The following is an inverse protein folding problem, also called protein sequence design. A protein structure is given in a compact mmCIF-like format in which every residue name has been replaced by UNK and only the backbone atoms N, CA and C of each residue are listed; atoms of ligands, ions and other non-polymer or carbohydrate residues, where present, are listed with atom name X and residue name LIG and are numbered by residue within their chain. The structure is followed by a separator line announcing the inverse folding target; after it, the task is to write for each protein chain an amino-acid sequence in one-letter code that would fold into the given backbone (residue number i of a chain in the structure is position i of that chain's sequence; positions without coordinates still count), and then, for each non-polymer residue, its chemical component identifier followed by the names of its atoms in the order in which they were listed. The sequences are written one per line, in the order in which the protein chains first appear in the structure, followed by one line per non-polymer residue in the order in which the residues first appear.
data_IF_529833950975
#
_entry.id   IF_529833950975
#
_cell.length_a   1.000
_cell.length_b   1.000
_cell.length_c   1.000
_cell.angle_alpha   90.00
_cell.angle_beta   90.00
_cell.angle_gamma   90.00
#
_symmetry.space_group_name_H-M   'P 1'
#
loop_
_entity.id
_entity.type
_entity.pdbx_description
1 polymer ?
#
# COMPACT_ATOMS: atom_id res chain seq x y z
N UNK A 1 7.95 30.67 78.51
CA UNK A 1 8.29 29.06 78.47
C UNK A 1 8.18 28.45 77.18
N UNK A 2 9.05 28.89 76.31
CA UNK A 2 10.24 28.35 75.94
C UNK A 2 9.89 26.40 75.49
N UNK A 3 10.12 26.58 73.98
CA UNK A 3 9.74 25.30 72.86
C UNK A 3 10.56 25.65 71.91
N UNK A 4 11.40 24.63 71.51
CA UNK A 4 12.58 24.61 70.55
C UNK A 4 11.95 24.75 69.27
N UNK A 5 12.82 24.68 67.91
CA UNK A 5 12.59 24.57 66.43
C UNK A 5 13.29 23.11 66.71
N UNK A 6 12.64 22.73 65.75
CA UNK A 6 12.96 21.10 64.86
C UNK A 6 12.93 21.29 63.66
N UNK A 7 14.17 21.74 63.40
CA UNK A 7 14.18 21.41 61.36
C UNK A 7 14.08 20.09 61.05
N UNK A 8 12.97 19.98 60.29
CA UNK A 8 12.86 19.08 59.32
C UNK A 8 13.47 19.15 57.83
N UNK A 9 14.15 18.35 57.82
CA UNK A 9 15.13 18.36 56.41
C UNK A 9 13.77 17.67 55.40
N UNK A 10 14.07 17.70 54.51
CA UNK A 10 13.05 17.38 53.30
C UNK A 10 14.16 16.90 52.47
N UNK A 11 13.93 15.41 52.46
CA UNK A 11 14.44 14.11 51.38
C UNK A 11 14.19 14.80 49.96
N UNK A 12 14.73 15.56 48.95
CA UNK A 12 14.63 15.08 47.62
C UNK A 12 14.44 14.36 47.37
N UNK A 13 13.47 13.26 47.05
CA UNK A 13 13.23 12.21 46.12
C UNK A 13 12.73 12.21 44.66
N UNK A 14 14.11 12.45 43.54
CA UNK A 14 14.39 12.67 42.06
C UNK A 14 13.43 11.42 41.38
N UNK A 15 12.26 11.83 41.50
CA UNK A 15 11.57 11.09 40.26
C UNK A 15 12.11 10.72 38.90
N UNK A 16 12.92 9.92 38.52
CA UNK A 16 13.17 9.65 37.42
C UNK A 16 11.94 9.55 36.27
N UNK A 17 11.53 10.69 35.65
CA UNK A 17 10.94 10.75 34.52
C UNK A 17 11.62 9.77 33.16
N UNK A 18 11.37 8.20 33.49
CA UNK A 18 12.24 7.96 31.81
C UNK A 18 11.16 8.28 30.84
N UNK A 19 11.41 9.52 29.94
CA UNK A 19 11.18 9.67 29.06
C UNK A 19 10.86 8.94 27.87
N UNK A 20 10.19 8.02 27.60
CA UNK A 20 10.26 7.21 26.44
C UNK A 20 9.58 7.61 25.44
N UNK A 21 11.11 8.22 24.72
CA UNK A 21 11.61 9.09 22.98
C UNK A 21 11.11 7.61 22.33
N UNK A 22 10.03 7.64 21.65
CA UNK A 22 9.47 6.71 20.60
C UNK A 22 10.51 7.26 19.52
N UNK A 23 11.40 7.06 18.99
CA UNK A 23 12.26 7.27 17.54
C UNK A 23 10.73 7.20 16.62
N UNK A 24 10.94 7.84 16.15
CA UNK A 24 10.41 8.42 15.00
C UNK A 24 10.91 7.89 14.02
N UNK A 25 10.24 6.70 13.08
CA UNK A 25 11.31 6.04 11.96
C UNK A 25 10.67 6.92 10.69
N UNK A 26 11.71 8.22 10.59
CA UNK A 26 11.70 8.76 9.13
C UNK A 26 12.47 7.80 8.43
N UNK A 27 11.70 7.40 7.46
CA UNK A 27 12.29 6.54 6.00
C UNK A 27 13.17 7.49 5.44
N UNK A 28 14.04 7.90 5.64
CA UNK A 28 15.03 8.94 4.48
C UNK A 28 15.21 8.46 3.23
N UNK A 29 14.31 8.27 2.06
CA UNK A 29 14.77 7.97 0.81
C UNK A 29 15.99 8.76 0.43
N UNK A 30 17.18 8.22 0.46
CA UNK A 30 18.67 9.09 0.23
C UNK A 30 18.38 9.47 -1.16
N UNK A 31 18.12 10.70 -1.51
CA UNK A 31 17.84 11.31 -2.73
C UNK A 31 19.17 11.47 -3.70
N UNK A 32 19.46 10.42 -4.22
CA UNK A 32 20.67 11.00 -5.42
C UNK A 32 20.43 12.10 -6.41
N UNK A 33 20.99 13.02 -6.17
CA UNK A 33 21.20 14.22 -6.75
C UNK A 33 21.31 13.77 -8.30
N UNK A 34 20.54 13.63 -9.39
CA UNK A 34 20.33 13.88 -10.43
C UNK A 34 20.15 15.35 -11.09
N UNK A 35 21.05 15.60 -11.69
CA UNK A 35 21.71 17.09 -12.15
C UNK A 35 20.34 17.25 -13.38
N UNK A 36 19.49 17.75 -13.14
CA UNK A 36 18.93 18.17 -14.31
C UNK A 36 19.78 19.30 -15.82
N UNK A 37 19.62 18.81 -16.35
CA UNK A 37 19.96 19.14 -17.86
C UNK A 37 18.88 19.71 -18.66
N UNK A 38 18.11 21.12 -18.54
CA UNK A 38 17.75 21.71 -19.26
C UNK A 38 17.63 21.68 -20.69
N UNK A 39 16.47 21.12 -21.82
CA UNK A 39 16.48 21.52 -22.54
C UNK A 39 15.26 22.11 -23.67
N UNK A 40 15.32 23.45 -23.29
CA UNK A 40 14.52 24.00 -23.90
C UNK A 40 14.82 24.23 -25.18
N UNK A 41 14.04 24.22 -26.30
CA UNK A 41 13.41 25.14 -27.52
C UNK A 41 13.43 24.19 -28.39
N UNK A 42 12.65 24.42 -29.51
CA UNK A 42 12.33 24.01 -30.69
C UNK A 42 10.83 23.87 -31.40
N UNK A 43 10.03 25.34 -31.18
CA UNK A 43 9.09 25.59 -32.17
C UNK A 43 9.11 25.79 -33.32
N UNK A 44 8.62 25.32 -34.46
CA UNK A 44 9.09 26.06 -35.80
C UNK A 44 7.44 25.07 -36.49
N UNK A 45 6.00 25.88 -36.47
CA UNK A 45 5.54 26.20 -38.05
C UNK A 45 5.66 25.54 -38.92
N UNK A 46 4.37 24.81 -39.88
CA UNK A 46 4.22 24.12 -41.27
C UNK A 46 2.72 23.64 -41.37
N UNK A 47 2.05 24.69 -41.80
CA UNK A 47 0.84 23.96 -42.73
C UNK A 47 -0.10 23.23 -42.48
N UNK A 48 -1.38 24.62 -42.30
CA UNK A 48 -2.45 24.20 -42.62
C UNK A 48 -3.16 23.01 -43.85
N UNK A 49 -3.60 22.02 -44.02
CA UNK A 49 -4.32 21.69 -45.52
C UNK A 49 -5.54 21.01 -44.69
N UNK A 50 -6.58 22.22 -45.10
CA UNK A 50 -7.88 21.27 -44.82
C UNK A 50 -8.28 20.38 -46.04
N UNK A 51 -9.04 19.52 -45.55
CA UNK A 51 -10.38 18.56 -46.51
C UNK A 51 -9.77 17.29 -46.16
N UNK A 52 -11.10 16.65 -45.76
CA UNK A 52 -11.58 14.97 -45.73
C UNK A 52 -11.98 14.96 -44.23
N UNK A 53 -13.59 14.83 -43.96
CA UNK A 53 -14.13 13.56 -43.36
C UNK A 53 -13.39 12.35 -43.17
N UNK A 54 -12.76 11.84 -42.62
CA UNK A 54 -12.23 10.20 -42.22
C UNK A 54 -11.64 10.11 -41.13
N UNK A 55 -12.77 9.86 -39.84
CA UNK A 55 -12.31 9.26 -38.70
C UNK A 55 -10.80 8.52 -38.51
N UNK A 56 -10.11 9.25 -38.24
CA UNK A 56 -9.22 8.55 -37.84
C UNK A 56 -9.17 7.97 -36.58
N UNK A 57 -9.39 6.41 -36.68
CA UNK A 57 -8.77 5.44 -35.78
C UNK A 57 -7.27 5.46 -36.15
N UNK A 58 -7.23 6.09 -34.49
CA UNK A 58 -5.54 5.83 -34.39
C UNK A 58 -5.28 4.85 -33.48
N UNK A 59 -4.50 3.35 -34.23
CA UNK A 59 -4.16 2.94 -33.71
C UNK A 59 -3.84 2.43 -32.50
N UNK A 60 -4.12 1.91 -31.79
CA UNK A 60 -3.84 2.38 -29.65
C UNK A 60 -3.00 1.01 -30.17
N UNK A 61 -1.51 0.89 -30.56
CA UNK A 61 -0.77 -0.11 -30.78
C UNK A 61 0.22 -0.21 -29.29
N UNK A 62 -0.93 -0.53 -28.42
CA UNK A 62 -0.40 -1.28 -26.98
C UNK A 62 0.54 -2.40 -27.28
N UNK A 63 1.61 -2.35 -28.06
CA UNK A 63 2.49 -3.35 -27.83
C UNK A 63 3.00 -3.32 -26.33
N UNK A 64 2.52 -4.36 -25.68
CA UNK A 64 3.30 -5.29 -24.44
C UNK A 64 3.76 -5.87 -25.65
N UNK A 65 5.47 -5.42 -25.23
CA UNK A 65 6.28 -6.09 -25.88
C UNK A 65 6.58 -7.16 -24.80
N UNK A 66 6.25 -8.01 -25.01
CA UNK A 66 6.78 -9.45 -24.56
C UNK A 66 7.95 -9.94 -24.32
N UNK A 67 9.19 -9.02 -24.27
CA UNK A 67 10.41 -9.71 -24.07
C UNK A 67 10.76 -9.98 -23.21
N UNK A 68 10.81 -11.12 -22.94
CA UNK A 68 11.04 -12.60 -21.60
C UNK A 68 12.14 -11.86 -20.47
N UNK A 69 12.24 -10.97 -20.97
CA UNK A 69 13.92 -10.28 -20.22
C UNK A 69 13.40 -9.15 -19.08
N UNK A 70 12.15 -8.24 -19.14
CA UNK A 70 11.45 -7.95 -18.31
C UNK A 70 10.76 -8.06 -16.89
N UNK A 71 10.71 -9.86 -16.99
CA UNK A 71 9.86 -10.30 -15.91
C UNK A 71 10.68 -9.97 -14.31
N UNK A 72 10.08 -10.25 -13.16
CA UNK A 72 10.55 -9.86 -12.32
C UNK A 72 10.66 -11.27 -11.58
N UNK A 73 11.98 -11.42 -10.94
CA UNK A 73 11.83 -12.96 -10.14
C UNK A 73 11.43 -12.61 -8.66
N UNK A 74 10.35 -13.78 -8.03
CA UNK A 74 10.35 -13.81 -6.69
C UNK A 74 10.62 -15.00 -6.67
N UNK A 75 10.94 -15.78 -6.79
CA UNK A 75 11.15 -17.56 -6.63
C UNK A 75 11.88 -17.98 -5.48
N UNK A 76 12.80 -16.74 -4.49
CA UNK A 76 13.26 -16.65 -3.63
C UNK A 76 12.66 -15.96 -2.50
N UNK A 77 11.50 -15.10 -2.87
CA UNK A 77 10.71 -14.51 -1.87
C UNK A 77 10.03 -15.23 -1.06
N UNK A 78 9.68 -14.83 0.58
CA UNK A 78 9.06 -15.61 1.32
C UNK A 78 7.82 -14.26 1.70
N UNK A 79 6.23 -14.79 1.33
CA UNK A 79 4.74 -14.56 1.61
C UNK A 79 4.30 -14.47 2.70
N UNK A 80 5.13 -15.39 3.57
CA UNK A 80 4.46 -16.40 4.46
C UNK A 80 3.57 -15.55 6.29
N UNK A 81 4.51 -14.06 5.88
CA UNK A 81 3.60 -13.70 6.72
C UNK A 81 3.22 -12.66 6.14
N UNK A 82 2.68 -12.04 4.98
CA UNK A 82 1.83 -11.22 4.26
C UNK A 82 0.06 -11.34 4.25
N UNK A 83 -0.15 -10.91 4.82
CA UNK A 83 -1.95 -10.84 4.12
C UNK A 83 -1.90 -11.36 2.69
N UNK A 84 -2.76 -12.70 2.34
CA UNK A 84 -2.84 -13.32 1.27
C UNK A 84 -4.41 -13.57 1.17
N UNK A 85 -5.14 -13.84 0.12
CA UNK A 85 -6.59 -13.31 -0.25
C UNK A 85 -6.56 -14.76 -1.19
N UNK A 86 -7.42 -15.48 -1.19
CA UNK A 86 -7.29 -16.71 -2.44
C UNK A 86 -6.89 -18.01 -1.78
N UNK A 87 -6.70 -19.11 -3.18
CA UNK A 87 -6.61 -20.15 -2.84
C UNK A 87 -5.31 -20.03 -2.81
N UNK A 88 -4.33 -21.06 -1.61
CA UNK A 88 -3.06 -20.95 -1.80
C UNK A 88 -2.50 -22.17 -3.39
N UNK A 89 -3.53 -22.64 -3.55
CA UNK A 89 -3.18 -23.75 -5.35
C UNK A 89 -3.01 -22.46 -5.90
N UNK A 90 -3.83 -21.67 -6.07
CA UNK A 90 -4.12 -20.64 -7.24
C UNK A 90 -2.68 -20.62 -8.11
N UNK A 91 -2.86 -20.88 -9.34
CA UNK A 91 -2.05 -20.77 -9.89
C UNK A 91 -1.20 -19.57 -10.65
N UNK A 92 -1.61 -18.58 -10.27
CA UNK A 92 -1.41 -16.85 -10.62
C UNK A 92 -1.55 -16.39 -9.08
N UNK A 93 -0.38 -15.52 -8.97
CA UNK A 93 -0.38 -14.02 -7.67
C UNK A 93 -0.50 -12.76 -8.23
N UNK A 94 -0.96 -12.07 -7.56
CA UNK A 94 -0.73 -10.67 -7.27
C UNK A 94 -0.23 -10.51 -6.42
N UNK A 95 0.48 -9.63 -6.74
CA UNK A 95 1.68 -9.30 -5.09
C UNK A 95 1.21 -7.55 -5.40
N UNK A 96 0.31 -6.93 -4.14
CA UNK A 96 -0.08 -5.74 -4.79
C UNK A 96 0.71 -4.96 -3.44
N UNK A 97 1.78 -4.04 -3.82
CA UNK A 97 2.61 -3.27 -3.35
C UNK A 97 1.71 -1.97 -2.95
N UNK A 98 1.20 -1.77 -1.33
CA UNK A 98 0.30 -0.72 -1.25
C UNK A 98 0.86 0.31 0.16
N UNK A 99 0.02 1.57 0.19
CA UNK A 99 0.13 2.23 1.22
C UNK A 99 -0.80 3.02 1.48
N UNK A 100 -1.67 2.82 2.39
CA UNK A 100 -2.88 3.17 2.95
C UNK A 100 -2.81 4.65 2.99
N UNK A 101 -1.79 5.37 3.18
CA UNK A 101 -1.83 6.88 2.86
C UNK A 101 -2.05 7.34 1.84
N UNK A 102 -1.85 6.43 0.21
CA UNK A 102 -2.05 6.66 -1.04
C UNK A 102 -3.49 7.31 -1.52
N UNK A 103 -3.63 7.98 -1.93
CA UNK A 103 -4.88 8.28 -2.63
C UNK A 103 -5.13 6.97 -3.34
N UNK A 104 -4.02 6.94 -5.17
CA UNK A 104 -3.83 5.85 -5.70
C UNK A 104 -4.55 4.46 -5.31
N UNK A 105 -4.14 4.06 -3.92
CA UNK A 105 -4.28 2.71 -3.33
C UNK A 105 -5.91 2.86 -3.08
N UNK A 106 -6.29 3.66 -2.47
CA UNK A 106 -8.08 3.89 -2.25
C UNK A 106 -8.84 3.94 -3.68
N UNK A 107 -8.22 4.49 -4.28
CA UNK A 107 -8.76 4.14 -5.57
C UNK A 107 -9.21 3.09 -6.28
N UNK A 108 -8.14 2.45 -6.56
CA UNK A 108 -8.12 0.84 -6.64
C UNK A 108 -9.03 0.26 -5.38
N UNK A 109 -9.27 0.20 -4.41
CA UNK A 109 -9.70 -0.62 -3.58
C UNK A 109 -11.61 -0.16 -3.52
N UNK A 110 -11.70 0.84 -4.26
CA UNK A 110 -12.56 0.67 -4.54
C UNK A 110 -13.22 2.67 -3.78
N UNK A 111 -12.36 3.03 -3.14
CA UNK A 111 -12.64 4.55 -2.30
C UNK A 111 -12.20 5.96 -2.80
N UNK A 112 -13.22 6.62 -3.27
CA UNK A 112 -13.18 7.55 -4.48
C UNK A 112 -12.70 8.92 -3.43
N UNK A 113 -11.54 8.42 -3.42
CA UNK A 113 -10.48 9.47 -2.76
C UNK A 113 -9.59 10.25 -3.79
N UNK A 114 -10.03 10.56 -4.90
CA UNK A 114 -9.52 11.78 -6.20
C UNK A 114 -10.68 11.96 -7.01
N UNK A 115 -12.05 12.71 -6.13
CA UNK A 115 -13.10 13.14 -6.45
C UNK A 115 -13.15 13.65 -8.03
N UNK A 116 -12.17 14.80 -8.55
CA UNK A 116 -11.99 15.47 -9.85
C UNK A 116 -11.20 14.57 -10.73
N UNK A 117 -11.37 13.52 -10.98
CA UNK A 117 -10.58 12.06 -11.75
C UNK A 117 -12.25 11.38 -11.96
N UNK A 118 -12.62 11.52 -12.99
CA UNK A 118 -13.84 10.62 -13.41
C UNK A 118 -13.54 9.44 -13.84
N UNK A 119 -12.24 8.73 -13.06
CA UNK A 119 -12.13 7.21 -13.70
C UNK A 119 -13.36 6.40 -12.99
N UNK A 120 -13.84 5.90 -13.58
CA UNK A 120 -14.72 4.56 -12.76
C UNK A 120 -14.31 3.37 -12.42
N UNK A 121 -12.92 3.77 -11.11
CA UNK A 121 -12.41 2.57 -11.16
C UNK A 121 -12.96 2.03 -9.50
N UNK A 122 -13.77 2.74 -9.32
CA UNK A 122 -14.49 2.62 -7.91
C UNK A 122 -15.05 0.62 -7.41
N UNK A 123 -14.97 0.10 -9.03
CA UNK A 123 -15.48 -1.46 -8.74
C UNK A 123 -14.03 -2.86 -9.18
N UNK A 124 -13.00 -1.88 -9.57
CA UNK A 124 -12.13 -2.57 -10.20
C UNK A 124 -11.41 -3.62 -9.07
N UNK A 125 -11.45 -3.83 -7.90
CA UNK A 125 -10.68 -4.32 -6.78
C UNK A 125 -11.48 -5.66 -7.04
N UNK A 126 -13.00 -5.10 -6.60
CA UNK A 126 -14.31 -5.71 -6.18
C UNK A 126 -14.09 -6.85 -7.06
N UNK A 127 -14.15 -6.30 -8.49
CA UNK A 127 -14.71 -7.55 -9.78
C UNK A 127 -13.17 -8.19 -9.87
N UNK A 128 -11.85 -8.16 -9.89
CA UNK A 128 -10.78 -8.85 -9.58
C UNK A 128 -10.47 -9.86 -8.69
N UNK A 129 -11.33 -9.26 -7.43
CA UNK A 129 -11.88 -10.31 -5.89
C UNK A 129 -12.38 -11.53 -6.59
N UNK A 130 -14.11 -10.53 -6.97
CA UNK A 130 -15.14 -11.66 -7.41
C UNK A 130 -14.46 -12.75 -8.40
N UNK A 131 -14.06 -12.71 -9.29
CA UNK A 131 -13.91 -13.23 -10.54
C UNK A 131 -12.68 -14.30 -10.50
N UNK A 132 -11.75 -13.48 -9.93
CA UNK A 132 -10.25 -14.43 -9.86
C UNK A 132 -9.53 -15.07 -8.50
N UNK A 133 -10.11 -14.11 -7.46
CA UNK A 133 -10.06 -14.70 -5.81
C UNK A 133 -10.34 -15.56 -5.20
N UNK A 134 -12.01 -15.08 -5.44
CA UNK A 134 -12.87 -15.95 -4.96
C UNK A 134 -13.23 -17.14 -5.82
N UNK A 135 -12.59 -17.27 -7.19
CA UNK A 135 -12.69 -18.43 -7.87
C UNK A 135 -11.87 -19.49 -7.45
N UNK A 136 -10.91 -18.86 -7.29
CA UNK A 136 -9.60 -19.64 -7.00
C UNK A 136 -8.52 -19.67 -7.60
N UNK A 137 -8.83 -19.14 -9.30
CA UNK A 137 -7.69 -19.08 -10.07
C UNK A 137 -6.42 -17.94 -9.54
N UNK A 138 -6.63 -17.03 -8.69
CA UNK A 138 -5.57 -16.51 -8.31
C UNK A 138 -5.59 -16.20 -6.80
N UNK A 139 -4.31 -15.79 -6.58
CA UNK A 139 -3.85 -15.76 -4.86
C UNK A 139 -3.29 -14.02 -5.02
N UNK A 140 -3.22 -13.38 -3.91
CA UNK A 140 -3.08 -11.96 -3.60
C UNK A 140 -2.91 -11.68 -2.73
N UNK A 141 -1.18 -11.96 -2.64
CA UNK A 141 -0.82 -11.07 -1.78
C UNK A 141 -0.64 -9.78 -1.50
N UNK A 142 -0.19 -9.15 -0.17
CA UNK A 142 -0.25 -7.63 0.36
C UNK A 142 1.21 -7.90 0.83
N UNK A 143 1.77 -6.50 0.03
CA UNK A 143 2.93 -5.92 0.83
C UNK A 143 2.69 -4.53 1.19
N UNK A 144 3.37 -4.46 2.06
CA UNK A 144 3.62 -2.97 2.78
C UNK A 144 4.40 -2.34 2.22
N UNK A 145 3.79 -0.91 2.04
CA UNK A 145 5.03 0.05 1.34
C UNK A 145 4.56 1.73 2.41
N UNK A 146 4.82 1.42 3.43
CA UNK A 146 4.48 2.58 3.90
C UNK A 146 5.21 4.48 3.89
N UNK A 147 4.67 4.88 2.41
CA UNK A 147 5.29 6.42 2.20
C UNK A 147 5.04 7.71 2.93
N UNK A 148 3.78 7.66 3.39
CA UNK A 148 2.99 8.68 4.05
C UNK A 148 2.99 8.82 5.71
N UNK A 149 2.67 9.86 6.05
CA UNK A 149 2.90 10.18 7.17
C UNK A 149 1.96 8.90 8.22
N UNK A 150 1.48 8.53 9.35
CA UNK A 150 0.97 8.04 9.79
C UNK A 150 0.63 6.26 9.13
N UNK A 151 1.17 6.11 8.59
CA UNK A 151 0.71 4.93 7.44
C UNK A 151 0.96 3.74 8.06
N UNK A 152 2.33 3.85 8.56
CA UNK A 152 3.08 2.43 9.25
C UNK A 152 2.44 2.01 10.71
N UNK A 153 1.67 2.65 11.20
CA UNK A 153 0.59 2.24 12.61
C UNK A 153 -0.68 1.79 11.30
N UNK A 154 -1.28 1.93 10.20
CA UNK A 154 -2.28 1.19 9.46
C UNK A 154 -1.84 0.22 9.14
N UNK A 155 -0.76 -0.23 8.50
CA UNK A 155 0.02 -1.17 8.28
C UNK A 155 0.41 -2.50 8.94
N UNK A 156 0.55 -2.44 10.20
CA UNK A 156 0.80 -2.89 11.65
C UNK A 156 -0.50 -3.29 12.06
N UNK A 157 -1.81 -2.39 11.81
CA UNK A 157 -2.91 -2.88 12.32
C UNK A 157 -3.51 -3.66 11.34
N UNK A 158 -3.68 -3.39 10.26
CA UNK A 158 -4.01 -4.61 9.25
C UNK A 158 -2.99 -5.90 8.96
N UNK A 159 -1.91 -5.88 9.37
CA UNK A 159 -1.25 -7.35 9.54
C UNK A 159 -1.73 -8.19 11.15
N UNK A 160 -2.13 -7.32 11.75
CA UNK A 160 -2.53 -7.56 12.85
C UNK A 160 -4.21 -7.98 12.97
N UNK A 161 -4.70 -7.62 12.28
CA UNK A 161 -6.24 -8.08 12.09
C UNK A 161 -5.87 -9.41 11.00
N UNK A 162 -5.15 -9.33 10.17
CA UNK A 162 -5.15 -10.70 9.66
C UNK A 162 -4.41 -12.04 10.44
N UNK A 163 -3.67 -11.63 11.37
CA UNK A 163 -3.25 -12.84 12.03
C UNK A 163 -4.52 -13.62 13.03
N UNK A 164 -5.35 -12.33 13.77
CA UNK A 164 -6.24 -12.54 14.39
C UNK A 164 -7.57 -13.19 13.50
N UNK A 165 -7.91 -12.66 12.40
CA UNK A 165 -9.20 -13.26 11.79
C UNK A 165 -8.79 -12.57 10.33
N UNK A 166 -8.50 -13.52 9.19
CA UNK A 166 -7.95 -12.89 7.81
C UNK A 166 -8.96 -12.71 7.13
N UNK A 167 -10.08 -13.43 7.43
CA UNK A 167 -11.75 -12.95 6.80
C UNK A 167 -12.08 -11.76 6.93
N UNK A 168 -11.64 -10.85 8.19
CA UNK A 168 -12.22 -9.72 8.40
C UNK A 168 -10.71 -8.80 7.54
N UNK A 169 -9.77 -9.11 7.04
CA UNK A 169 -8.70 -8.41 6.37
C UNK A 169 -9.07 -7.47 5.29
N UNK A 170 -9.88 -7.96 4.23
CA UNK A 170 -10.31 -7.30 3.46
C UNK A 170 -10.70 -6.08 3.50
N UNK A 171 -12.31 -6.19 4.16
CA UNK A 171 -12.89 -5.45 4.85
C UNK A 171 -12.28 -4.05 5.94
N UNK A 172 -11.56 -4.83 6.55
CA UNK A 172 -10.44 -4.01 7.80
C UNK A 172 -9.74 -2.97 6.75
N UNK A 173 -8.88 -3.57 5.78
CA UNK A 173 -8.07 -2.82 4.72
C UNK A 173 -9.25 -1.96 3.87
N UNK A 174 -10.03 -1.81 3.55
CA UNK A 174 -11.04 -0.94 2.82
C UNK A 174 -11.27 0.24 4.01
N UNK A 175 -11.50 -0.21 5.34
CA UNK A 175 -12.10 1.03 6.21
C UNK A 175 -10.89 2.05 6.12
N UNK A 176 -9.64 1.52 6.36
CA UNK A 176 -8.57 2.56 6.43
C UNK A 176 -8.28 3.14 5.42
N UNK A 177 -8.57 3.03 3.94
CA UNK A 177 -8.97 3.87 2.76
C UNK A 177 -9.88 4.76 3.29
N UNK A 178 -10.95 4.20 3.78
CA UNK A 178 -12.48 4.91 4.01
C UNK A 178 -12.01 6.12 4.55
N UNK A 179 -11.02 5.66 5.92
CA UNK A 179 -11.26 6.70 7.01
C UNK A 179 -9.90 7.67 6.68
N UNK A 180 -9.07 7.43 5.58
CA UNK A 180 -7.81 8.39 5.30
C UNK A 180 -7.21 9.47 5.82
N UNK A 181 -8.56 10.38 5.13
CA UNK A 181 -8.15 11.64 5.75
C UNK A 181 -8.55 12.41 6.86
N UNK A 182 -8.93 11.62 8.14
CA UNK A 182 -9.01 11.19 9.35
C UNK A 182 -8.02 11.26 9.99
N UNK A 183 -7.23 10.23 9.61
CA UNK A 183 -5.49 9.72 10.51
C UNK A 183 -4.38 10.49 9.54
N UNK A 184 -4.27 10.54 8.24
CA UNK A 184 -3.44 11.23 7.60
C UNK A 184 -3.48 12.81 7.41
N UNK A 185 -4.15 13.44 7.74
CA UNK A 185 -4.30 14.97 8.18
C UNK A 185 -3.55 15.56 8.95
N UNK A 186 -3.11 15.43 9.87
CA UNK A 186 -1.98 15.86 11.09
C UNK A 186 -2.90 16.81 11.81
N UNK A 187 -4.62 16.71 11.70
CA UNK A 187 -5.45 17.59 12.69
C UNK A 187 -5.60 17.32 13.80
N UNK A 188 -5.05 17.83 14.74
CA UNK A 188 -5.58 17.89 16.24
C UNK A 188 -5.68 16.49 16.63
N UNK A 189 -4.46 15.78 17.51
CA UNK A 189 -4.26 14.72 18.44
C UNK A 189 -3.28 13.80 17.97
N UNK A 190 -2.65 12.97 18.97
CA UNK A 190 -1.85 11.82 18.31
C UNK A 190 -2.59 10.63 18.33
N UNK A 191 -3.90 10.43 19.41
CA UNK A 191 -4.52 9.55 19.54
C UNK A 191 -5.49 9.74 18.15
N UNK A 192 -5.77 9.83 17.21
CA UNK A 192 -6.57 10.22 16.13
C UNK A 192 -6.42 8.48 14.90
N UNK A 193 -5.16 8.09 14.49
CA UNK A 193 -4.31 7.14 14.16
C UNK A 193 -5.24 5.57 15.00
N UNK A 194 -5.33 5.66 16.30
CA UNK A 194 -4.92 4.79 17.23
C UNK A 194 -6.74 4.46 17.40
N UNK A 195 -7.64 5.97 17.42
CA UNK A 195 -9.12 6.11 17.47
C UNK A 195 -9.81 5.37 16.30
N UNK A 196 -9.31 5.22 15.11
CA UNK A 196 -9.79 5.32 13.64
C UNK A 196 -9.26 3.56 13.35
N UNK A 197 -7.98 2.82 13.81
CA UNK A 197 -7.86 1.80 14.05
C UNK A 197 -8.46 1.09 14.85
N UNK A 198 -9.46 1.46 16.28
CA UNK A 198 -9.69 1.07 17.14
C UNK A 198 -11.54 0.44 16.40
N UNK A 199 -11.68 1.69 15.84
CA UNK A 199 -12.85 2.20 15.30
C UNK A 199 -13.29 0.91 14.02
N UNK A 200 -12.50 0.79 13.41
CA UNK A 200 -11.91 0.12 12.06
C UNK A 200 -12.56 -1.57 12.66
N UNK A 201 -11.46 -1.90 13.09
CA UNK A 201 -11.60 -3.39 14.12
C UNK A 201 -12.86 -3.64 14.25
N UNK A 202 -13.26 -2.80 15.31
CA UNK A 202 -14.81 -2.72 15.92
C UNK A 202 -16.06 -2.69 15.01
N UNK A 203 -15.67 -2.12 13.56
CA UNK A 203 -16.69 -2.13 12.38
C UNK A 203 -16.70 -4.23 11.41
N UNK A 204 -15.82 -4.59 11.84
CA UNK A 204 -15.56 -5.71 11.34
C UNK A 204 -15.52 -6.48 12.22
N UNK A 205 -16.00 -6.77 13.44
CA UNK A 205 -16.66 -7.43 14.55
C UNK A 205 -15.16 -7.74 15.40
N UNK A 206 -13.86 -7.39 15.49
CA UNK A 206 -12.79 -7.58 16.01
C UNK A 206 -13.41 -6.70 17.59
N UNK A 207 -12.38 -7.22 18.55
CA UNK A 207 -11.62 -6.20 19.83
C UNK A 207 -10.74 -4.76 19.24
N UNK A 208 -11.12 -4.03 19.35
CA UNK A 208 -10.16 -2.95 18.57
C UNK A 208 -9.14 -2.87 19.61
N UNK A 209 -8.96 -2.90 21.07
CA UNK A 209 -7.90 -3.09 22.13
C UNK A 209 -7.19 -3.87 22.17
N UNK A 210 -7.66 -5.31 21.72
CA UNK A 210 -6.59 -6.23 21.60
C UNK A 210 -5.85 -6.30 19.68
N UNK A 211 -6.55 -5.66 19.04
CA UNK A 211 -5.75 -5.13 17.58
C UNK A 211 -4.55 -4.12 17.93
N UNK A 212 -5.27 -2.96 19.21
CA UNK A 212 -4.17 -2.22 19.34
C UNK A 212 -3.34 -2.86 20.13
N UNK A 213 -3.13 -3.80 20.99
CA UNK A 213 -2.27 -4.23 21.90
C UNK A 213 -1.09 -4.88 21.18
N UNK A 214 -1.58 -5.77 20.11
CA UNK A 214 -0.99 -6.36 18.77
C UNK A 214 -0.22 -5.07 17.90
N UNK A 215 -0.66 -4.23 17.52
CA UNK A 215 -0.31 -2.48 16.97
C UNK A 215 1.03 -2.22 17.97
N UNK A 216 1.11 -2.01 19.26
CA UNK A 216 1.74 -1.65 20.03
C UNK A 216 2.99 -2.68 20.58
N UNK A 217 2.92 -4.18 20.47
CA UNK A 217 3.67 -5.08 20.45
C UNK A 217 4.68 -5.18 19.31
N UNK A 218 4.01 -5.15 17.77
CA UNK A 218 5.07 -5.43 16.86
C UNK A 218 6.29 -5.05 16.47
N UNK A 219 7.14 -5.26 16.34
CA UNK A 219 8.36 -4.44 15.79
C UNK A 219 8.36 -3.60 14.45
N UNK A 220 8.91 -3.11 13.52
CA UNK A 220 8.66 -2.83 12.06
C UNK A 220 9.70 -4.17 11.14
N UNK A 221 10.37 -4.89 11.41
CA UNK A 221 11.04 -6.32 11.16
C UNK A 221 10.14 -6.19 10.20
N UNK A 222 9.28 -6.92 9.76
CA UNK A 222 8.42 -7.00 8.81
C UNK A 222 7.65 -6.02 8.17
N UNK A 223 7.59 -5.25 7.98
CA UNK A 223 7.38 -4.07 6.87
C UNK A 223 8.65 -3.39 6.31
N UNK A 224 10.16 -3.63 7.45
CA UNK A 224 11.21 -2.99 6.65
C UNK A 224 11.34 -4.38 5.67
N UNK A 225 11.23 -5.65 6.22
CA UNK A 225 11.51 -6.27 4.83
C UNK A 225 10.52 -6.09 3.41
N UNK A 226 9.46 -6.00 3.71
CA UNK A 226 8.73 -5.53 2.53
C UNK A 226 9.27 -4.53 1.91
N UNK A 227 9.32 -3.54 2.08
CA UNK A 227 9.60 -2.30 1.78
C UNK A 227 11.62 -2.55 0.73
N UNK A 228 12.46 -3.49 1.67
CA UNK A 228 13.35 -3.88 1.29
C UNK A 228 13.15 -4.80 -0.20
N UNK A 229 12.36 -5.59 0.15
CA UNK A 229 12.37 -6.45 -1.15
C UNK A 229 11.55 -5.65 -2.10
N UNK A 230 10.75 -4.95 -2.32
CA UNK A 230 10.29 -4.53 -3.41
C UNK A 230 11.20 -3.44 -3.95
N UNK A 231 12.15 -2.41 -3.26
CA UNK A 231 12.89 -1.40 -3.36
C UNK A 231 14.19 -2.54 -3.71
N UNK A 232 13.98 -3.95 -3.70
CA UNK A 232 15.65 -4.70 -4.60
C UNK A 232 14.79 -4.83 -5.83
N UNK A 233 13.92 -5.31 -6.13
CA UNK A 233 13.38 -5.37 -7.26
C UNK A 233 12.75 -4.32 -8.14
N UNK A 234 12.74 -3.04 -8.27
CA UNK A 234 12.58 -1.96 -9.05
C UNK A 234 13.26 -0.64 -8.68
N UNK A 235 13.48 0.31 -9.67
CA UNK A 235 14.78 1.22 -9.10
C UNK A 235 13.69 2.34 -8.33
N UNK A 236 12.35 2.22 -8.87
CA UNK A 236 11.12 3.12 -8.35
C UNK A 236 10.48 2.79 -8.23
N UNK A 237 9.62 2.34 -6.94
CA UNK A 237 8.38 2.28 -5.84
C UNK A 237 7.72 3.44 -6.09
N UNK A 238 6.52 2.90 -6.63
CA UNK A 238 5.33 4.23 -6.47
C UNK A 238 4.26 2.94 -6.30
N UNK A 239 3.34 3.56 -5.24
CA UNK A 239 1.96 2.38 -5.07
C UNK A 239 0.78 3.01 -5.52
N UNK A 240 -0.71 2.30 -5.81
CA UNK A 240 -0.37 0.89 -5.93
C UNK A 240 0.89 0.69 -7.02
N UNK A 241 1.58 -0.69 -7.00
CA UNK A 241 2.43 -1.27 -7.87
C UNK A 241 1.90 -2.60 -7.69
N UNK A 242 1.78 -3.84 -8.72
CA UNK A 242 1.57 -5.26 -8.91
C UNK A 242 2.74 -5.49 -9.61
N UNK A 243 2.61 -6.85 -9.19
CA UNK A 243 3.51 -7.91 -9.94
C UNK A 243 2.32 -9.09 -10.45
N UNK A 244 1.67 -9.64 -11.52
CA UNK A 244 1.12 -10.68 -11.57
C UNK A 244 1.82 -11.34 -12.49
N UNK A 245 1.85 -12.88 -11.70
CA UNK A 245 2.42 -13.84 -12.40
C UNK A 245 2.83 -15.21 -11.81
N UNK A 246 3.63 -16.05 -11.46
CA UNK A 246 3.88 -17.07 -10.90
C UNK A 246 5.32 -16.99 -10.91
N UNK A 247 5.81 -18.17 -9.28
CA UNK A 247 7.18 -18.56 -9.48
C UNK A 247 7.94 -19.00 -10.55
N UNK A 248 7.35 -19.95 -11.30
CA UNK A 248 7.57 -20.63 -12.67
C UNK A 248 8.35 -19.58 -14.03
N UNK A 249 7.26 -18.72 -14.20
CA UNK A 249 7.38 -17.54 -15.09
C UNK A 249 8.18 -16.49 -14.90
N UNK A 250 7.97 -16.15 -13.65
CA UNK A 250 7.99 -14.55 -13.32
C UNK A 250 6.85 -13.84 -13.56
N UNK A 251 7.13 -12.14 -12.89
CA UNK A 251 6.21 -11.21 -12.72
C UNK A 251 5.87 -9.96 -13.50
N UNK A 252 4.77 -10.18 -14.24
CA UNK A 252 5.12 -9.17 -15.41
C UNK A 252 4.41 -7.98 -14.02
N UNK A 253 5.29 -6.55 -14.22
CA UNK A 253 4.96 -4.99 -13.38
C UNK A 253 3.85 -4.42 -13.85
N UNK A 254 3.11 -4.01 -13.27
CA UNK A 254 2.13 -3.10 -13.60
C UNK A 254 1.79 -2.10 -12.86
N UNK A 255 2.33 -0.95 -13.31
CA UNK A 255 2.25 0.48 -11.90
C UNK A 255 1.17 1.64 -12.41
N UNK A 256 0.55 1.80 -10.94
CA UNK A 256 -0.60 2.37 -10.39
C UNK A 256 -1.94 1.54 -10.70
N UNK A 257 -3.10 2.49 -10.16
CA UNK A 257 -4.10 2.11 -10.12
C UNK A 257 -4.60 2.06 -11.71
N UNK A 258 -4.87 0.96 -12.09
CA UNK A 258 -5.69 0.10 -13.15
C UNK A 258 -6.92 0.29 -13.28
N UNK A 259 -7.02 0.20 -14.37
CA UNK A 259 -8.64 -0.41 -15.09
C UNK A 259 -9.01 -1.88 -15.05
N UNK A 260 -10.12 -2.38 -14.62
CA UNK A 260 -10.63 -3.85 -14.55
C UNK A 260 -10.03 -4.10 -15.76
N UNK A 261 -10.61 -3.74 -17.01
CA UNK A 261 -10.30 -4.71 -18.25
C UNK A 261 -8.24 -4.44 -18.59
N UNK A 262 -7.54 -3.65 -17.88
CA UNK A 262 -6.14 -3.81 -18.49
C UNK A 262 -6.10 -5.05 -17.33
N UNK A 263 -6.33 -5.04 -16.20
CA UNK A 263 -5.73 -5.67 -15.23
C UNK A 263 -6.23 -7.43 -15.52
N UNK A 264 -7.32 -7.51 -16.11
CA UNK A 264 -8.05 -8.78 -16.29
C UNK A 264 -7.52 -9.53 -17.42
N UNK A 265 -6.88 -8.50 -18.35
CA UNK A 265 -6.27 -9.13 -19.84
C UNK A 265 -5.15 -9.80 -18.95
N UNK A 266 -4.21 -9.13 -18.05
CA UNK A 266 -3.33 -9.71 -17.88
C UNK A 266 -3.17 -10.83 -16.58
N UNK A 267 -4.14 -10.65 -16.35
CA UNK A 267 -4.64 -12.14 -15.26
C UNK A 267 -4.60 -13.42 -16.04
N UNK A 268 -5.45 -13.05 -17.47
CA UNK A 268 -6.28 -14.20 -18.01
C UNK A 268 -4.99 -14.74 -18.96
N UNK A 269 -3.84 -13.53 -19.19
CA UNK A 269 -2.76 -13.87 -20.22
C UNK A 269 -1.65 -14.94 -18.92
N UNK A 270 -1.81 -14.63 -17.91
CA UNK A 270 -0.94 -15.42 -16.75
C UNK A 270 -1.30 -16.41 -16.36
N UNK A 271 -3.18 -17.10 -16.33
CA UNK A 271 -3.74 -17.99 -16.09
C UNK A 271 -3.36 -19.15 -17.17
N UNK A 272 -3.34 -18.12 -19.00
CA UNK A 272 -2.60 -19.21 -19.30
C UNK A 272 -1.59 -19.77 -19.97
N UNK A 273 -0.69 -18.69 -19.63
CA UNK A 273 1.14 -19.19 -19.24
C UNK A 273 1.16 -20.20 -18.34
N UNK A 274 0.69 -20.38 -16.94
CA UNK A 274 0.39 -21.63 -15.86
C UNK A 274 -0.19 -22.42 -16.45
N UNK A 275 -0.92 -22.69 -17.37
CA UNK A 275 -1.54 -24.12 -17.74
C UNK A 275 -0.71 -24.85 -19.14
#
# INVERSE_FOLDING_TARGET
HEGENEENETEDTEKNNEESSGKEVVFNFSSRKTVFASFVLGLLLGGIVIGGTGAIELPINSSVNDSDDSRIDFASSDFSDDPTLGSEDAPVRIVEVTDYGCPWCAEWKGVNAIPSRNIDQTQTYQKIKTNYIDSGEVKMSVIDYPAHPNALQMHKAANCVYEQDSESYSDFSIKMYETREEWLGGQSGADRPRETIRSAAENVGLNGTVVLQCVDSKDNSEIEEDVNLVSSKVDRVGTPLFFIGNEENGYVKVSGAQTYSTLSKIIDQEIQNAN
#
